data_IF_636160843438
#
_entry.id   IF_636160843438
#
_cell.length_a   1.000
_cell.length_b   1.000
_cell.length_c   1.000
_cell.angle_alpha   90.00
_cell.angle_beta   90.00
_cell.angle_gamma   90.00
#
_symmetry.space_group_name_H-M   'P 1'
#
loop_
_entity.id
_entity.type
_entity.pdbx_description
1 polymer ?
#
# COMPACT_ATOMS: atom_id res chain seq x y z
N UNK A 1 -6.24 -62.75 19.44
CA UNK A 1 -5.30 -61.62 19.45
C UNK A 1 -5.59 -60.51 18.48
N UNK A 2 -6.30 -59.60 18.93
CA UNK A 2 -6.70 -58.85 17.93
C UNK A 2 -7.10 -57.18 18.81
N UNK A 3 -6.88 -57.67 20.13
CA UNK A 3 -7.22 -56.59 21.28
C UNK A 3 -6.04 -55.23 21.41
N UNK A 4 -4.54 -55.64 20.51
CA UNK A 4 -3.67 -54.49 20.93
C UNK A 4 -4.11 -53.48 20.06
N UNK A 5 -4.54 -54.12 18.40
CA UNK A 5 -4.12 -53.09 17.06
C UNK A 5 -5.07 -51.46 17.35
N UNK A 6 -6.65 -51.99 17.90
CA UNK A 6 -7.54 -50.82 17.86
C UNK A 6 -7.10 -50.27 19.21
N UNK A 7 -6.66 -50.34 19.93
CA UNK A 7 -6.57 -49.32 20.88
C UNK A 7 -5.60 -48.18 20.37
N UNK A 8 -4.33 -48.78 19.22
CA UNK A 8 -3.41 -47.98 18.71
C UNK A 8 -4.01 -47.03 17.91
N UNK A 9 -5.18 -47.49 16.85
CA UNK A 9 -5.53 -46.54 16.29
C UNK A 9 -6.83 -45.94 16.76
N UNK A 10 -7.03 -46.05 18.16
CA UNK A 10 -7.95 -45.15 19.28
C UNK A 10 -6.74 -44.18 19.71
N UNK A 11 -5.68 -44.11 19.95
CA UNK A 11 -4.65 -43.23 20.26
C UNK A 11 -4.38 -42.46 19.25
N UNK A 12 -4.19 -43.07 18.04
CA UNK A 12 -3.45 -42.14 17.08
C UNK A 12 -4.97 -41.14 16.32
N UNK A 13 -6.52 -41.50 16.42
CA UNK A 13 -7.67 -40.56 16.21
C UNK A 13 -7.68 -39.61 17.24
N UNK A 14 -7.50 -39.95 18.22
CA UNK A 14 -7.30 -38.53 19.37
C UNK A 14 -6.45 -37.57 19.28
N UNK A 15 -5.20 -38.42 18.68
CA UNK A 15 -4.10 -37.30 18.59
C UNK A 15 -4.46 -36.24 17.28
N UNK A 16 -4.69 -36.89 16.27
CA UNK A 16 -5.30 -35.95 15.76
C UNK A 16 -6.98 -35.06 15.38
N UNK A 17 -7.37 -35.22 16.63
CA UNK A 17 -8.11 -34.63 16.95
C UNK A 17 -7.75 -33.83 18.11
N UNK A 18 -6.64 -33.59 18.86
CA UNK A 18 -5.88 -32.59 19.52
C UNK A 18 -5.35 -31.96 18.92
N UNK A 19 -4.71 -32.28 17.59
CA UNK A 19 -4.22 -31.00 16.72
C UNK A 19 -4.84 -30.32 15.70
N UNK A 20 -6.42 -30.56 16.04
CA UNK A 20 -7.48 -30.09 15.15
C UNK A 20 -8.11 -28.97 16.60
N UNK A 21 -8.12 -29.47 17.38
CA UNK A 21 -8.80 -28.64 18.41
C UNK A 21 -7.68 -27.22 18.60
N UNK A 22 -7.03 -26.88 18.39
CA UNK A 22 -5.71 -26.25 18.60
C UNK A 22 -6.93 -24.94 17.64
N UNK A 23 -7.30 -23.80 18.74
CA UNK A 23 -7.53 -22.65 18.46
C UNK A 23 -6.24 -21.97 17.42
N UNK A 24 -6.36 -21.49 16.04
CA UNK A 24 -5.78 -20.70 14.95
C UNK A 24 -5.29 -20.12 15.34
N UNK A 25 -4.40 -20.09 16.52
CA UNK A 25 -4.31 -18.14 17.19
C UNK A 25 -3.78 -17.65 16.42
N UNK A 26 -4.86 -17.09 15.73
CA UNK A 26 -4.67 -16.21 14.52
C UNK A 26 -3.40 -14.97 15.16
N UNK A 27 -2.56 -15.11 14.41
CA UNK A 27 -1.66 -14.20 14.22
C UNK A 27 -1.89 -12.85 14.42
N UNK A 28 -1.52 -12.39 15.33
CA UNK A 28 -2.20 -10.94 15.02
C UNK A 28 -1.36 -9.82 14.71
N UNK A 29 -1.48 -9.66 13.03
CA UNK A 29 -0.96 -9.21 12.33
C UNK A 29 -0.65 -7.92 13.10
N UNK A 30 0.15 -7.69 13.63
CA UNK A 30 0.91 -6.12 14.35
C UNK A 30 0.95 -5.40 12.94
N UNK A 31 0.12 -4.50 12.99
CA UNK A 31 -0.46 -3.68 12.22
C UNK A 31 0.50 -2.52 12.85
N UNK A 32 1.95 -2.77 13.55
CA UNK A 32 3.25 -1.45 13.26
C UNK A 32 2.80 -1.15 11.99
N UNK A 33 1.79 -0.40 11.64
CA UNK A 33 1.74 0.92 10.86
C UNK A 33 3.22 1.96 11.33
N UNK A 34 4.00 1.72 10.58
CA UNK A 34 5.28 2.19 11.12
C UNK A 34 4.90 3.48 11.35
N UNK A 35 5.64 3.95 12.50
CA UNK A 35 6.00 5.85 13.34
C UNK A 35 5.39 6.93 12.27
N UNK A 36 5.53 6.74 11.09
CA UNK A 36 5.19 7.56 9.95
C UNK A 36 3.36 7.22 10.12
N UNK A 37 2.94 8.05 10.97
CA UNK A 37 1.29 8.21 10.61
C UNK A 37 1.06 8.49 9.03
N UNK A 38 -0.62 8.63 8.45
CA UNK A 38 -1.46 8.74 7.57
C UNK A 38 -0.70 10.32 7.15
N UNK A 39 -0.51 11.56 7.83
CA UNK A 39 -0.07 12.63 7.45
C UNK A 39 1.04 12.73 7.18
N UNK A 40 1.91 12.39 7.31
CA UNK A 40 3.34 12.47 6.97
C UNK A 40 3.30 11.59 5.54
N UNK A 41 3.22 10.10 5.58
CA UNK A 41 2.89 9.36 4.42
C UNK A 41 2.24 10.32 3.08
N UNK A 42 0.93 10.82 3.45
CA UNK A 42 0.39 12.01 2.54
C UNK A 42 1.22 13.31 2.08
N UNK A 43 1.96 14.01 3.38
CA UNK A 43 3.02 14.81 3.22
C UNK A 43 4.12 14.35 2.07
N UNK A 44 4.52 13.02 2.28
CA UNK A 44 5.73 12.32 1.44
C UNK A 44 4.87 12.01 -0.10
N UNK A 45 3.64 11.94 0.01
CA UNK A 45 3.40 12.09 -1.73
C UNK A 45 2.97 12.86 -2.11
N UNK A 46 2.69 14.39 -1.64
CA UNK A 46 2.49 15.54 -2.52
C UNK A 46 4.20 15.91 -2.45
N UNK A 47 4.98 16.05 -1.65
CA UNK A 47 6.56 16.31 -2.41
C UNK A 47 6.94 15.11 -3.30
N UNK A 48 6.16 14.04 -3.73
CA UNK A 48 6.79 12.85 -4.75
C UNK A 48 6.38 13.48 -5.87
N UNK A 49 4.85 13.93 -6.23
CA UNK A 49 4.36 14.74 -7.26
C UNK A 49 4.97 15.83 -7.57
N UNK A 50 5.42 16.77 -6.86
CA UNK A 50 6.10 17.93 -7.00
C UNK A 50 7.70 17.88 -7.55
N UNK A 51 7.93 17.08 -7.24
CA UNK A 51 9.49 16.26 -7.61
C UNK A 51 9.25 15.58 -9.13
N UNK A 52 7.79 14.71 -9.21
CA UNK A 52 8.01 14.36 -10.81
C UNK A 52 7.56 15.42 -11.40
N UNK A 53 6.71 16.46 -11.52
CA UNK A 53 6.97 17.82 -11.98
C UNK A 53 7.48 18.42 -12.44
N UNK A 54 8.67 18.58 -11.59
CA UNK A 54 10.02 19.33 -11.91
C UNK A 54 11.04 18.49 -12.62
N UNK A 55 10.71 17.25 -12.07
CA UNK A 55 11.78 16.59 -13.00
C UNK A 55 11.49 16.36 -14.79
N UNK A 56 10.09 15.80 -14.60
CA UNK A 56 9.78 16.14 -16.21
C UNK A 56 9.90 17.25 -16.59
N UNK A 57 9.31 19.03 -16.17
CA UNK A 57 10.01 20.16 -16.64
C UNK A 57 11.30 20.19 -16.94
N UNK A 58 11.78 19.41 -15.98
CA UNK A 58 13.40 19.79 -16.51
C UNK A 58 14.17 18.93 -17.56
N UNK A 59 13.49 17.78 -17.38
CA UNK A 59 14.12 16.97 -18.96
C UNK A 59 13.07 17.16 -19.58
N UNK A 60 12.19 18.03 -20.28
CA UNK A 60 11.80 18.67 -21.29
C UNK A 60 12.65 19.58 -22.03
N UNK A 61 13.07 20.77 -20.73
CA UNK A 61 14.00 21.66 -21.13
C UNK A 61 15.55 20.90 -21.71
N UNK A 62 15.79 20.24 -20.98
CA UNK A 62 16.86 19.71 -21.40
C UNK A 62 16.80 18.67 -23.09
N UNK A 63 15.95 18.52 -23.36
CA UNK A 63 15.77 17.74 -24.35
C UNK A 63 15.23 18.83 -25.57
N UNK A 64 14.58 20.17 -25.12
CA UNK A 64 14.83 20.82 -26.13
C UNK A 64 15.80 21.94 -26.44
N UNK A 65 16.57 21.82 -25.19
CA UNK A 65 18.52 22.37 -25.43
C UNK A 65 19.36 21.41 -26.17
N UNK A 66 19.00 19.98 -26.59
CA UNK A 66 18.99 19.09 -27.43
C UNK A 66 20.64 18.29 -26.86
N UNK A 67 20.31 17.81 -25.33
CA UNK A 67 20.88 17.35 -24.13
C UNK A 67 21.37 15.39 -24.96
N UNK A 68 22.74 15.04 -25.28
CA UNK A 68 22.78 13.92 -25.64
C UNK A 68 22.09 13.30 -24.43
N UNK A 69 21.56 12.15 -24.71
CA UNK A 69 21.10 11.09 -23.79
C UNK A 69 19.58 11.47 -22.52
N UNK A 70 18.37 12.46 -23.79
CA UNK A 70 17.33 12.46 -23.16
C UNK A 70 16.82 12.29 -24.46
N UNK A 71 16.10 11.47 -24.19
CA UNK A 71 15.09 10.72 -25.08
C UNK A 71 14.01 11.29 -25.63
N UNK A 72 12.77 11.75 -26.37
CA UNK A 72 11.42 12.09 -26.31
C UNK A 72 10.54 11.60 -25.66
N UNK A 73 10.27 9.73 -26.00
CA UNK A 73 10.03 9.15 -25.42
C UNK A 73 9.86 9.39 -23.71
N UNK A 74 11.25 8.67 -22.87
CA UNK A 74 11.32 9.35 -21.83
C UNK A 74 10.83 10.67 -21.03
N UNK A 75 10.77 11.72 -21.94
CA UNK A 75 10.49 12.91 -21.10
C UNK A 75 8.97 13.06 -21.45
N UNK A 76 8.29 12.24 -22.51
CA UNK A 76 6.78 11.89 -22.49
C UNK A 76 5.74 10.76 -22.05
N UNK A 77 6.76 9.93 -21.17
CA UNK A 77 6.11 8.86 -20.25
C UNK A 77 6.59 9.75 -19.06
N UNK A 78 7.34 11.00 -18.33
CA UNK A 78 7.46 11.05 -17.21
C UNK A 78 6.59 12.53 -17.10
N UNK A 79 6.05 13.15 -18.38
CA UNK A 79 5.37 13.42 -18.17
C UNK A 79 3.91 13.08 -18.02
N UNK A 80 3.66 11.95 -18.36
CA UNK A 80 2.51 11.26 -18.19
C UNK A 80 1.80 10.87 -17.00
N UNK A 81 3.32 10.56 -16.51
CA UNK A 81 3.31 9.78 -15.25
C UNK A 81 2.97 11.31 -13.71
N UNK A 82 3.82 12.19 -14.43
CA UNK A 82 3.76 13.39 -12.99
C UNK A 82 1.97 14.51 -13.49
N UNK A 83 1.27 13.72 -14.57
CA UNK A 83 0.29 14.30 -14.55
C UNK A 83 -0.89 13.38 -14.17
N UNK A 84 -0.77 11.90 -14.21
CA UNK A 84 -1.60 10.80 -13.64
C UNK A 84 -1.10 11.01 -12.33
N UNK A 85 -0.28 10.99 -11.72
CA UNK A 85 0.16 11.65 -10.05
C UNK A 85 -0.40 12.61 -9.35
N UNK A 86 -0.36 13.69 -10.16
CA UNK A 86 -1.41 15.01 -9.68
C UNK A 86 -2.93 14.60 -9.42
N UNK A 87 -3.59 14.10 -10.63
CA UNK A 87 -4.77 13.71 -10.64
C UNK A 87 -4.82 12.61 -9.70
N UNK A 88 -4.05 12.01 -9.48
CA UNK A 88 -4.80 11.43 -8.28
C UNK A 88 -4.72 12.06 -6.91
N UNK A 89 -3.20 12.66 -6.82
CA UNK A 89 -3.24 13.65 -5.67
C UNK A 89 -4.62 14.63 -5.59
N UNK A 90 -5.00 15.01 -6.15
CA UNK A 90 -6.39 16.16 -6.59
C UNK A 90 -7.31 14.95 -5.92
N UNK A 91 -7.75 14.08 -6.06
CA UNK A 91 -8.53 12.58 -5.61
C UNK A 91 -8.28 12.90 -4.26
N UNK A 92 -7.14 12.76 -3.93
CA UNK A 92 -6.71 12.40 -2.07
C UNK A 92 -7.52 13.50 -1.11
N UNK A 93 -6.30 14.60 -2.16
CA UNK A 93 -6.95 16.13 -1.34
C UNK A 93 -8.37 16.39 -1.26
N UNK A 94 -9.51 16.10 -2.42
CA UNK A 94 -10.86 16.39 -2.44
C UNK A 94 -11.76 15.20 -1.34
N UNK A 95 -10.71 13.82 -1.10
CA UNK A 95 -11.41 13.06 -0.46
C UNK A 95 -11.07 13.52 0.94
N UNK A 96 -9.97 13.92 1.36
CA UNK A 96 -9.78 14.57 2.85
C UNK A 96 -10.43 15.67 2.98
N UNK A 97 -10.39 16.95 2.16
CA UNK A 97 -11.57 17.55 2.52
C UNK A 97 -13.36 17.38 2.52
N UNK A 98 -13.38 16.75 1.81
CA UNK A 98 -15.05 15.55 2.15
C UNK A 98 -14.79 15.28 3.45
N UNK A 99 -13.77 14.29 3.89
CA UNK A 99 -14.05 13.76 4.99
C UNK A 99 -13.67 14.54 6.53
N UNK A 100 -12.88 15.71 6.05
CA UNK A 100 -12.67 16.51 7.23
C UNK A 100 -14.23 17.07 7.26
N UNK A 101 -15.14 17.56 6.51
CA UNK A 101 -16.51 18.24 6.41
C UNK A 101 -17.30 17.35 7.27
N UNK A 102 -16.86 15.62 6.25
CA UNK A 102 -18.34 14.79 7.03
C UNK A 102 -18.01 14.27 8.92
N UNK A 103 -16.69 14.46 8.96
CA UNK A 103 -16.67 14.62 10.91
C UNK A 103 -16.93 15.61 11.27
N UNK A 104 -16.88 17.21 10.49
CA UNK A 104 -17.40 18.38 11.30
C UNK A 104 -18.84 18.37 11.22
N UNK A 105 -19.54 17.97 10.40
CA UNK A 105 -20.78 17.16 10.07
C UNK A 105 -21.33 16.12 10.82
N UNK A 106 -20.77 15.09 11.51
CA UNK A 106 -20.97 14.55 12.36
C UNK A 106 -21.11 15.21 13.67
N UNK A 107 -22.26 16.16 13.96
CA UNK A 107 -22.74 16.62 15.07
C UNK A 107 -23.11 15.28 16.23
N UNK A 108 -22.93 15.47 17.49
CA UNK A 108 -23.27 14.44 18.23
C UNK A 108 -24.77 14.32 19.09
#
# INVERSE_FOLDING_TARGET
MSSPSIQSALQQMHSLAAQAAQPVRGEQVSTVVGQAGFGSELQASIQRINRLQQSANAKAMAFQAGEPNIELNDVMVDMQKASVAFQMGLQVRNRLVTAYRDVMNMQV
#
